data_IF_097650376874
#
_entry.id   IF_097650376874
#
_cell.length_a   1.000
_cell.length_b   1.000
_cell.length_c   1.000
_cell.angle_alpha   90.00
_cell.angle_beta   90.00
_cell.angle_gamma   90.00
#
_symmetry.space_group_name_H-M   'P 1'
#
loop_
_entity.id
_entity.type
_entity.pdbx_description
1 polymer ?
#
# COMPACT_ATOMS: atom_id res chain seq x y z
N UNK A 1 -25.71 4.27 -31.52
CA UNK A 1 -26.07 5.87 -31.06
C UNK A 1 -25.42 5.98 -29.71
N UNK A 2 -23.84 7.26 -30.11
CA UNK A 2 -23.58 8.16 -28.68
C UNK A 2 -24.02 8.25 -28.11
N UNK A 3 -25.06 8.22 -27.12
CA UNK A 3 -25.40 9.50 -25.81
C UNK A 3 -24.37 10.33 -25.00
N UNK A 4 -23.89 11.24 -24.58
CA UNK A 4 -22.92 11.71 -23.91
C UNK A 4 -24.43 12.22 -22.50
N UNK A 5 -24.01 11.28 -21.88
CA UNK A 5 -25.05 11.29 -20.52
C UNK A 5 -23.82 12.45 -19.98
N UNK A 6 -24.36 13.87 -19.48
CA UNK A 6 -23.86 14.56 -18.30
C UNK A 6 -25.08 13.93 -17.46
N UNK A 7 -24.50 13.48 -16.62
CA UNK A 7 -25.47 13.13 -16.23
C UNK A 7 -25.09 13.44 -14.35
N UNK A 8 -26.17 14.33 -14.06
CA UNK A 8 -26.73 14.69 -12.50
C UNK A 8 -27.39 13.92 -11.99
N UNK A 9 -26.85 13.45 -11.42
CA UNK A 9 -27.05 11.82 -10.87
C UNK A 9 -27.87 12.54 -9.10
N UNK A 10 -28.73 13.00 -9.11
CA UNK A 10 -30.03 12.98 -8.35
C UNK A 10 -30.59 11.72 -8.19
N UNK A 11 -29.69 10.49 -7.20
CA UNK A 11 -30.55 9.04 -6.92
C UNK A 11 -30.30 8.20 -7.40
N UNK A 12 -28.80 7.95 -7.67
CA UNK A 12 -28.75 6.07 -7.47
C UNK A 12 -27.15 6.27 -7.44
N UNK A 13 -27.35 5.85 -5.75
CA UNK A 13 -26.14 5.42 -4.61
C UNK A 13 -25.24 4.58 -5.69
N UNK A 14 -23.84 5.56 -5.72
CA UNK A 14 -22.70 4.31 -6.39
C UNK A 14 -22.62 3.62 -4.98
N UNK A 15 -22.47 2.60 -5.50
CA UNK A 15 -21.89 1.35 -4.60
C UNK A 15 -20.34 1.27 -4.31
N UNK A 16 -19.68 0.47 -3.52
CA UNK A 16 -18.96 0.31 -3.57
C UNK A 16 -18.29 -1.01 -4.34
N UNK A 17 -17.11 -0.88 -5.09
CA UNK A 17 -16.62 -1.57 -6.21
C UNK A 17 -17.84 -1.57 -7.09
N UNK A 18 -17.62 0.05 -7.47
CA UNK A 18 -18.23 0.22 -8.98
C UNK A 18 -17.09 0.20 -9.77
N UNK A 19 -16.97 0.33 -11.19
CA UNK A 19 -16.07 0.65 -11.62
C UNK A 19 -16.36 1.39 -12.90
N UNK A 20 -15.14 2.28 -13.66
CA UNK A 20 -15.13 3.18 -14.81
C UNK A 20 -14.51 3.27 -15.57
N UNK A 21 -14.19 2.23 -16.68
CA UNK A 21 -12.78 2.67 -17.47
C UNK A 21 -12.36 3.77 -17.91
N UNK A 22 -13.14 5.10 -18.18
CA UNK A 22 -12.37 6.34 -18.70
C UNK A 22 -13.91 7.38 -17.89
N UNK A 23 -12.85 8.47 -17.36
CA UNK A 23 -13.95 9.23 -16.64
C UNK A 23 -13.58 10.79 -16.71
N UNK A 24 -13.75 11.69 -16.49
CA UNK A 24 -13.16 13.48 -16.48
C UNK A 24 -13.82 13.32 -14.69
N UNK A 25 -12.70 13.77 -13.62
CA UNK A 25 -13.12 14.50 -12.63
C UNK A 25 -12.98 15.89 -12.66
N UNK A 26 -14.45 16.52 -12.32
CA UNK A 26 -14.09 18.03 -11.89
C UNK A 26 -13.76 18.02 -10.48
N UNK A 27 -12.60 18.55 -10.03
CA UNK A 27 -11.94 18.79 -8.45
C UNK A 27 -12.77 20.55 -7.98
N UNK A 28 -13.36 19.73 -6.51
CA UNK A 28 -13.78 21.10 -5.91
C UNK A 28 -12.91 22.08 -6.48
N UNK A 29 -11.59 22.34 -6.58
CA UNK A 29 -11.13 23.95 -6.86
C UNK A 29 -10.89 23.88 -8.26
N UNK A 30 -11.90 23.49 -9.19
CA UNK A 30 -12.21 23.59 -10.73
C UNK A 30 -11.42 23.14 -11.80
N UNK A 31 -10.15 22.44 -10.70
CA UNK A 31 -8.92 21.58 -11.89
C UNK A 31 -10.50 20.54 -12.75
N UNK A 32 -9.55 20.27 -13.84
CA UNK A 32 -10.34 19.16 -14.74
C UNK A 32 -8.81 17.86 -15.28
N UNK A 33 -9.42 16.51 -14.44
CA UNK A 33 -8.38 15.67 -14.34
C UNK A 33 -8.46 14.34 -15.30
N UNK A 34 -8.30 13.71 -16.70
CA UNK A 34 -8.57 12.92 -17.54
C UNK A 34 -8.04 11.81 -16.56
N UNK A 35 -8.98 10.95 -16.41
CA UNK A 35 -8.53 9.67 -15.69
C UNK A 35 -8.90 8.17 -16.31
N UNK A 36 -7.88 7.28 -15.59
CA UNK A 36 -8.88 5.28 -16.43
C UNK A 36 -9.01 4.61 -15.40
N UNK A 37 -9.80 3.54 -15.04
CA UNK A 37 -9.82 2.48 -14.23
C UNK A 37 -10.55 3.13 -12.90
N UNK A 38 -11.19 4.17 -13.12
CA UNK A 38 -12.08 4.49 -11.76
C UNK A 38 -13.16 3.41 -10.64
N UNK A 39 -12.36 3.42 -9.91
CA UNK A 39 -12.85 2.54 -8.15
C UNK A 39 -13.73 3.14 -7.64
N UNK A 40 -15.00 2.70 -6.98
CA UNK A 40 -15.80 3.55 -6.02
C UNK A 40 -15.40 3.17 -4.73
N UNK A 41 -14.00 3.40 -4.27
CA UNK A 41 -13.91 3.01 -2.51
C UNK A 41 -15.31 3.76 -1.74
N UNK A 42 -15.21 3.55 -0.56
CA UNK A 42 -16.32 4.06 0.50
C UNK A 42 -16.14 5.93 0.58
N UNK A 43 -14.70 6.19 0.85
CA UNK A 43 -14.50 7.87 0.93
C UNK A 43 -13.47 8.54 -0.23
N UNK A 44 -12.89 6.98 -0.95
CA UNK A 44 -12.32 7.74 -2.07
C UNK A 44 -12.23 7.33 -3.32
N UNK A 45 -12.31 7.79 -4.35
CA UNK A 45 -12.08 7.69 -5.89
C UNK A 45 -10.53 6.54 -6.19
N UNK A 46 -10.65 5.96 -6.59
CA UNK A 46 -9.23 5.35 -7.21
C UNK A 46 -9.31 5.37 -8.42
N UNK A 47 -8.00 6.27 -9.17
CA UNK A 47 -8.03 5.87 -10.84
C UNK A 47 -6.30 5.88 -11.30
N UNK A 48 -6.29 5.76 -12.45
CA UNK A 48 -5.35 6.20 -13.39
C UNK A 48 -5.22 7.13 -13.86
N UNK A 49 -4.14 7.70 -14.39
CA UNK A 49 -3.70 9.03 -15.41
C UNK A 49 -2.80 8.18 -16.68
N UNK A 50 -3.64 8.23 -17.66
CA UNK A 50 -2.61 7.79 -18.97
C UNK A 50 -2.02 6.55 -18.85
N UNK A 51 -2.71 5.69 -18.50
CA UNK A 51 -1.71 4.03 -17.82
C UNK A 51 -0.79 3.98 -17.00
N UNK A 52 -0.75 5.43 -16.03
CA UNK A 52 0.15 4.88 -15.23
C UNK A 52 -0.57 4.73 -13.83
N UNK A 53 0.39 4.60 -12.42
CA UNK A 53 0.46 3.94 -11.08
C UNK A 53 -1.34 4.75 -10.61
N UNK A 54 -1.63 3.71 -10.02
CA UNK A 54 -3.03 3.80 -9.07
C UNK A 54 -2.82 5.05 -8.01
N UNK A 55 -3.56 6.17 -8.47
CA UNK A 55 -3.50 7.61 -7.51
C UNK A 55 -5.09 7.31 -6.90
N UNK A 56 -5.49 7.46 -5.61
CA UNK A 56 -6.56 8.10 -4.73
C UNK A 56 -6.81 9.71 -4.65
N UNK A 57 -8.17 9.91 -4.57
CA UNK A 57 -8.75 11.38 -4.25
C UNK A 57 -9.87 11.07 -3.62
N UNK A 58 -9.91 11.68 -2.40
CA UNK A 58 -10.98 12.34 -1.47
C UNK A 58 -12.39 12.34 -1.96
N UNK A 59 -13.16 11.61 -2.18
CA UNK A 59 -14.79 12.05 -2.48
C UNK A 59 -15.14 13.79 -2.35
N UNK A 60 -14.47 14.18 -1.62
CA UNK A 60 -14.60 15.72 -0.72
C UNK A 60 -14.63 16.31 -1.93
N UNK A 61 -12.86 15.92 -2.34
CA UNK A 61 -12.44 16.47 -3.44
C UNK A 61 -12.46 16.63 -4.63
N UNK A 62 -13.54 15.66 -5.31
CA UNK A 62 -14.09 15.33 -6.55
C UNK A 62 -15.98 16.35 -6.84
N UNK A 63 -15.97 17.14 -7.08
CA UNK A 63 -16.87 17.80 -7.34
C UNK A 63 -18.41 17.25 -8.30
N UNK A 64 -17.84 16.50 -9.90
CA UNK A 64 -18.26 15.80 -10.46
C UNK A 64 -17.02 14.90 -11.01
N UNK A 65 -18.03 13.87 -11.30
CA UNK A 65 -17.38 13.18 -12.44
C UNK A 65 -18.30 12.74 -13.61
N UNK A 66 -17.14 12.49 -15.02
CA UNK A 66 -17.97 12.72 -15.94
C UNK A 66 -17.48 11.56 -17.01
N UNK A 67 -18.13 10.84 -17.38
CA UNK A 67 -18.37 9.27 -18.08
C UNK A 67 -19.23 8.78 -19.21
N UNK A 68 -18.99 8.05 -20.35
CA UNK A 68 -19.75 7.65 -21.28
C UNK A 68 -20.60 6.21 -20.35
N UNK A 69 -21.60 6.11 -20.66
CA UNK A 69 -22.06 5.23 -20.18
C UNK A 69 -21.08 4.01 -20.65
N UNK A 70 -21.16 3.70 -21.69
CA UNK A 70 -20.11 2.39 -22.40
C UNK A 70 -19.41 1.76 -21.59
N UNK A 71 -18.21 2.78 -20.52
CA UNK A 71 -17.21 3.04 -19.88
C UNK A 71 -17.48 2.61 -18.60
N UNK A 72 -18.77 2.07 -18.03
CA UNK A 72 -19.18 1.92 -16.51
C UNK A 72 -19.99 0.93 -16.68
N UNK A 73 -19.27 -0.21 -15.30
CA UNK A 73 -19.82 -1.39 -15.09
C UNK A 73 -20.35 -1.79 -13.66
N UNK A 74 -21.30 -2.25 -13.67
CA UNK A 74 -21.82 -2.41 -12.20
C UNK A 74 -21.36 -3.87 -11.56
N UNK A 75 -21.01 -4.76 -12.48
CA UNK A 75 -20.65 -5.88 -11.44
C UNK A 75 -19.15 -6.26 -12.21
N UNK A 76 -17.84 -5.40 -11.67
CA UNK A 76 -17.06 -5.65 -11.34
C UNK A 76 -16.48 -7.02 -11.13
N UNK A 77 -15.62 -7.71 -12.62
CA UNK A 77 -15.63 -9.42 -13.28
C UNK A 77 -14.65 -9.59 -11.31
N UNK A 78 -14.39 -10.68 -10.95
CA UNK A 78 -14.21 -10.58 -9.76
C UNK A 78 -12.97 -10.97 -9.28
N UNK A 79 -11.94 -10.89 -10.29
CA UNK A 79 -10.69 -10.68 -10.61
C UNK A 79 -10.48 -9.02 -10.43
N UNK A 80 -11.28 -8.47 -11.17
CA UNK A 80 -10.72 -6.85 -10.64
C UNK A 80 -11.37 -6.43 -9.55
N UNK A 81 -12.17 -6.76 -9.04
CA UNK A 81 -12.89 -6.28 -7.82
C UNK A 81 -11.95 -6.57 -6.32
N UNK A 82 -10.89 -7.46 -6.81
CA UNK A 82 -10.60 -8.43 -6.06
C UNK A 82 -8.73 -7.52 -5.98
N UNK A 83 -8.44 -6.90 -7.45
CA UNK A 83 -7.52 -6.53 -7.82
C UNK A 83 -7.81 -4.96 -7.11
N UNK A 84 -8.94 -4.78 -6.58
CA UNK A 84 -9.28 -3.30 -6.16
C UNK A 84 -8.87 -3.42 -4.40
N UNK A 85 -10.45 -4.56 -4.47
CA UNK A 85 -10.23 -4.60 -2.86
C UNK A 85 -8.76 -4.73 -1.73
N UNK A 86 -7.64 -5.06 -2.35
CA UNK A 86 -6.66 -5.94 -2.03
C UNK A 86 -5.62 -4.54 -2.20
N UNK A 87 -6.23 -3.49 -3.04
CA UNK A 87 -5.05 -1.90 -2.77
C UNK A 87 -5.52 -1.39 -1.50
N UNK A 88 -6.54 -1.28 -1.19
CA UNK A 88 -7.01 -0.37 -0.20
C UNK A 88 -7.54 -1.05 1.31
N UNK A 89 -6.10 -0.92 2.20
CA UNK A 89 -6.41 -0.80 3.23
C UNK A 89 -7.30 -0.23 4.16
N UNK A 90 -9.07 0.57 4.52
CA UNK A 90 -8.98 1.59 4.79
C UNK A 90 -8.87 1.05 6.38
N UNK A 91 -7.96 2.54 7.45
CA UNK A 91 -8.16 2.03 8.91
C UNK A 91 -8.88 3.17 9.50
N UNK A 92 -9.13 3.05 10.49
CA UNK A 92 -10.28 3.77 11.57
C UNK A 92 -9.13 4.43 12.57
N UNK A 93 -8.00 4.75 12.25
CA UNK A 93 -6.97 5.63 12.37
C UNK A 93 -6.99 6.55 12.04
N UNK A 94 -7.28 7.71 13.14
CA UNK A 94 -6.94 9.41 13.07
C UNK A 94 -6.04 10.02 12.09
N UNK A 95 -6.04 10.20 11.21
CA UNK A 95 -4.89 11.25 10.38
C UNK A 95 -4.14 11.22 11.43
N UNK A 96 -2.37 11.40 10.72
CA UNK A 96 -1.75 12.33 11.81
C UNK A 96 -0.57 11.29 12.15
N UNK A 97 0.50 11.49 12.99
CA UNK A 97 1.68 10.81 13.14
C UNK A 97 1.72 10.44 14.40
N UNK A 98 2.05 8.76 14.32
CA UNK A 98 2.03 7.96 15.52
C UNK A 98 3.78 7.55 15.63
N UNK A 99 4.44 8.55 16.60
CA UNK A 99 5.51 8.47 16.85
C UNK A 99 6.10 7.23 17.52
N UNK A 100 4.93 6.51 18.43
CA UNK A 100 5.09 5.13 19.08
C UNK A 100 4.72 4.65 18.57
N UNK A 101 5.14 2.84 19.21
CA UNK A 101 3.86 1.76 18.66
C UNK A 101 2.95 1.75 19.78
N UNK A 102 2.75 2.20 20.83
CA UNK A 102 2.04 2.68 21.82
C UNK A 102 0.87 3.34 21.50
N UNK A 103 1.34 4.52 20.71
CA UNK A 103 0.55 5.53 20.22
C UNK A 103 -0.38 5.40 18.90
N UNK A 104 0.23 4.29 18.09
CA UNK A 104 -0.80 3.64 17.27
C UNK A 104 -1.56 2.30 17.65
N UNK A 105 -1.14 1.67 18.77
CA UNK A 105 -2.40 0.88 19.59
C UNK A 105 -3.32 1.21 20.38
N UNK A 106 -2.79 2.82 21.33
CA UNK A 106 -4.08 3.70 21.60
C UNK A 106 -4.76 4.34 20.35
N UNK A 107 -4.74 4.29 19.39
CA UNK A 107 -5.40 5.21 18.24
C UNK A 107 -5.41 6.52 18.90
N UNK A 108 -4.31 7.10 19.08
CA UNK A 108 -3.91 8.83 18.97
C UNK A 108 -2.81 9.25 18.83
N UNK A 109 -3.18 9.48 17.51
CA UNK A 109 -1.73 10.55 17.03
C UNK A 109 -0.63 11.30 18.02
N UNK A 110 0.25 11.43 18.08
CA UNK A 110 1.37 11.47 18.93
C UNK A 110 1.30 13.77 18.26
N UNK A 111 1.16 13.81 16.82
CA UNK A 111 0.92 14.85 16.01
C UNK A 111 -0.19 14.71 15.10
N UNK A 112 -0.86 16.19 15.52
CA UNK A 112 -1.47 16.00 13.44
C UNK A 112 -1.14 17.40 12.61
N UNK A 113 -0.27 17.91 13.27
CA UNK A 113 0.12 18.78 11.99
C UNK A 113 0.12 18.20 10.62
N UNK A 114 0.10 19.34 9.84
CA UNK A 114 -0.26 18.91 8.40
C UNK A 114 1.01 18.38 7.46
N UNK A 115 1.06 17.65 7.14
CA UNK A 115 2.16 16.67 6.19
C UNK A 115 1.91 17.14 5.16
N UNK A 116 3.18 17.16 3.92
CA UNK A 116 3.64 16.76 3.01
C UNK A 116 4.02 15.13 2.89
N UNK A 117 3.87 15.02 1.49
CA UNK A 117 4.20 13.89 1.48
C UNK A 117 4.59 13.31 0.00
N UNK A 118 5.79 12.90 -0.63
CA UNK A 118 6.98 12.90 -1.74
C UNK A 118 6.66 11.02 -2.07
N UNK A 119 6.10 10.75 -2.97
CA UNK A 119 6.18 9.40 -3.28
C UNK A 119 7.48 8.96 -3.99
N UNK A 120 7.85 7.95 -3.18
CA UNK A 120 9.53 7.00 -3.66
C UNK A 120 9.49 5.85 -4.18
N UNK A 121 8.45 4.97 -4.35
CA UNK A 121 8.44 3.49 -4.56
C UNK A 121 8.43 3.64 -6.15
N UNK A 122 8.20 4.45 -6.95
CA UNK A 122 8.43 3.65 -8.49
C UNK A 122 9.47 3.05 -9.07
N UNK A 123 10.63 3.25 -8.45
CA UNK A 123 11.99 2.35 -8.50
C UNK A 123 11.72 0.85 -7.46
N UNK A 124 11.17 0.66 -7.08
CA UNK A 124 11.04 -0.53 -6.03
C UNK A 124 9.24 -1.12 -5.83
N UNK A 125 8.90 -0.48 -6.09
CA UNK A 125 7.39 -0.88 -6.21
C UNK A 125 6.81 -1.10 -7.51
N UNK A 126 5.26 -1.25 -7.78
CA UNK A 126 4.11 -1.14 -9.04
C UNK A 126 3.42 0.30 -8.81
N UNK A 127 3.30 0.58 -7.60
CA UNK A 127 2.63 1.62 -7.13
C UNK A 127 3.54 3.31 -6.68
N UNK A 128 3.94 4.29 -6.98
CA UNK A 128 5.13 4.73 -6.30
C UNK A 128 4.43 5.42 -4.96
N UNK A 129 3.47 5.51 -4.79
CA UNK A 129 2.87 5.76 -3.16
C UNK A 129 3.21 4.73 -2.19
N UNK A 130 3.30 3.15 -2.88
CA UNK A 130 3.44 2.43 -1.75
C UNK A 130 4.91 2.24 -0.97
N UNK A 131 5.68 3.31 -1.19
CA UNK A 131 7.08 4.12 -0.60
C UNK A 131 6.72 5.61 -0.40
N UNK A 132 6.73 5.76 0.80
CA UNK A 132 6.52 7.40 1.13
C UNK A 132 7.53 8.14 1.55
N UNK A 133 7.96 9.27 1.34
CA UNK A 133 8.60 10.14 2.36
C UNK A 133 7.77 11.06 2.82
N UNK A 134 7.55 11.68 4.29
CA UNK A 134 7.02 12.70 4.75
C UNK A 134 7.78 13.90 5.30
N UNK A 135 7.38 15.18 5.51
CA UNK A 135 7.76 16.74 5.98
C UNK A 135 6.72 16.99 7.06
N UNK A 136 7.22 17.33 7.77
CA UNK A 136 5.94 18.49 8.62
C UNK A 136 5.90 20.01 7.49
N UNK A 137 4.38 19.88 7.23
CA UNK A 137 4.11 21.21 6.06
C UNK A 137 4.47 22.75 6.75
N UNK A 138 4.69 22.87 7.93
CA UNK A 138 5.20 24.16 8.38
C UNK A 138 6.74 24.47 8.58
N UNK A 139 7.27 23.47 9.15
CA UNK A 139 9.07 23.63 9.16
C UNK A 139 9.93 22.81 7.93
N UNK A 140 9.24 21.93 7.39
CA UNK A 140 9.95 21.36 5.90
C UNK A 140 10.82 20.20 6.62
N UNK A 141 10.65 19.74 8.30
CA UNK A 141 11.36 18.69 9.07
C UNK A 141 10.98 17.66 8.35
N UNK A 142 12.46 16.44 7.79
CA UNK A 142 11.81 15.38 7.48
C UNK A 142 11.38 14.33 8.76
N UNK A 143 10.41 14.11 8.65
CA UNK A 143 9.62 12.59 9.50
C UNK A 143 10.56 11.23 9.47
N UNK A 144 11.74 10.85 10.44
CA UNK A 144 12.32 9.79 10.32
C UNK A 144 11.97 8.98 11.07
N UNK A 145 11.52 8.98 12.34
CA UNK A 145 11.61 7.57 13.33
C UNK A 145 9.79 7.72 14.10
N UNK A 146 8.85 8.17 13.25
CA UNK A 146 7.63 7.52 13.76
C UNK A 146 7.31 6.37 13.28
N UNK A 147 6.72 5.66 14.38
CA UNK A 147 6.26 4.15 13.85
C UNK A 147 5.11 3.74 13.21
N UNK A 148 4.27 4.82 12.69
CA UNK A 148 2.81 4.86 11.68
C UNK A 148 2.75 6.48 11.47
N UNK A 149 2.08 6.66 9.99
CA UNK A 149 1.52 7.62 9.70
C UNK A 149 0.27 7.72 8.90
N UNK A 150 -0.51 8.21 9.63
CA UNK A 150 -1.86 8.05 8.79
C UNK A 150 -1.41 9.36 7.72
N UNK A 151 -1.82 9.10 6.32
CA UNK A 151 -1.81 10.20 5.39
C UNK A 151 -2.95 10.25 4.58
N UNK A 152 -3.62 11.28 4.46
CA UNK A 152 -4.96 11.37 3.46
C UNK A 152 -5.94 9.93 3.46
N UNK A 153 -5.84 9.81 4.89
CA UNK A 153 -6.50 8.53 5.11
C UNK A 153 -6.02 7.35 5.10
N UNK A 154 -4.18 6.53 4.52
CA UNK A 154 -4.05 5.92 4.23
C UNK A 154 -3.16 5.55 5.48
N UNK A 155 -2.85 4.23 6.32
CA UNK A 155 -1.62 4.22 6.65
C UNK A 155 -0.58 3.40 5.70
N UNK A 156 0.71 3.99 6.91
CA UNK A 156 2.12 3.99 6.28
C UNK A 156 2.79 3.11 7.45
N UNK A 157 4.25 2.11 7.50
CA UNK A 157 4.44 1.41 8.36
C UNK A 157 5.99 2.55 8.35
N UNK A 158 7.13 3.13 9.42
CA UNK A 158 8.00 3.79 9.16
C UNK A 158 9.06 2.56 8.96
N UNK A 159 10.12 2.59 7.86
CA UNK A 159 10.52 1.33 8.05
C UNK A 159 11.78 1.29 9.55
N UNK A 160 12.54 2.20 9.53
CA UNK A 160 13.10 2.22 10.76
C UNK A 160 12.58 2.38 12.36
N UNK A 161 11.75 2.31 12.45
CA UNK A 161 10.93 2.07 13.43
C UNK A 161 10.14 0.66 13.31
N UNK A 162 10.17 0.06 12.25
CA UNK A 162 9.38 -1.52 12.09
C UNK A 162 10.81 -2.25 12.18
N UNK A 163 11.91 -1.79 11.51
CA UNK A 163 13.06 -2.59 11.83
C UNK A 163 13.15 -3.25 12.83
N UNK A 164 12.70 -1.66 14.01
CA UNK A 164 13.54 -1.90 15.35
C UNK A 164 12.62 -2.83 16.11
N UNK A 165 11.57 -3.08 15.76
CA UNK A 165 10.26 -3.75 16.19
C UNK A 165 10.55 -5.54 15.59
N UNK A 166 11.11 -5.64 14.27
CA UNK A 166 10.63 -6.72 13.59
C UNK A 166 11.16 -7.91 14.81
N UNK A 167 10.82 -9.21 14.74
CA UNK A 167 10.93 -10.65 15.86
C UNK A 167 11.91 -10.97 15.70
N UNK A 168 12.49 -11.59 16.14
CA UNK A 168 14.52 -12.55 16.83
C UNK A 168 13.84 -13.60 16.13
N UNK A 169 12.25 -14.23 15.91
CA UNK A 169 12.09 -15.57 15.25
C UNK A 169 12.34 -16.01 13.59
N UNK A 170 12.07 -14.65 13.29
CA UNK A 170 11.75 -14.84 12.08
C UNK A 170 12.83 -13.67 11.41
N UNK A 171 14.09 -13.47 11.54
CA UNK A 171 14.93 -11.96 11.09
C UNK A 171 14.83 -12.05 10.00
N UNK A 172 14.06 -11.02 8.92
CA UNK A 172 14.42 -10.81 7.55
C UNK A 172 15.95 -10.25 7.36
N UNK A 173 17.25 -11.53 7.37
CA UNK A 173 18.61 -10.99 6.45
C UNK A 173 18.53 -10.65 5.42
N UNK A 174 17.67 -8.90 5.32
CA UNK A 174 17.34 -8.40 4.12
C UNK A 174 18.16 -6.81 4.17
N UNK A 175 18.69 -7.05 2.77
CA UNK A 175 19.43 -5.12 2.99
C UNK A 175 18.23 -4.34 1.68
N UNK A 176 17.58 -3.40 3.05
CA UNK A 176 17.18 -2.39 1.93
C UNK A 176 18.11 -1.38 1.12
N UNK A 177 17.47 -1.26 0.13
CA UNK A 177 18.14 -0.50 -0.78
C UNK A 177 17.71 1.00 -1.21
N UNK A 178 16.51 1.80 -0.30
CA UNK A 178 16.51 2.62 -0.13
C UNK A 178 16.57 3.56 1.12
N UNK A 179 16.11 5.17 1.76
CA UNK A 179 16.08 5.00 2.40
C UNK A 179 15.59 4.48 3.77
N UNK A 180 16.12 4.51 5.22
CA UNK A 180 15.15 4.30 6.28
C UNK A 180 14.67 4.82 6.63
N UNK A 181 14.58 6.07 6.53
CA UNK A 181 13.72 7.28 6.89
C UNK A 181 11.69 7.28 5.98
N UNK A 182 11.89 6.52 5.11
CA UNK A 182 10.72 6.60 4.04
C UNK A 182 9.76 5.60 4.80
N UNK A 183 8.63 5.38 4.22
CA UNK A 183 7.25 4.76 5.06
C UNK A 183 6.52 4.25 3.74
N UNK A 184 6.60 2.47 4.33
CA UNK A 184 5.73 1.68 3.49
C UNK A 184 3.96 1.61 3.96
N UNK A 185 3.84 1.63 2.71
CA UNK A 185 1.90 1.77 2.74
C UNK A 185 1.19 0.09 3.25
N UNK A 186 0.85 0.20 4.22
CA UNK A 186 0.01 -0.91 4.47
C UNK A 186 -1.30 -1.39 3.15
N UNK A 187 -1.51 -2.49 3.23
CA UNK A 187 -2.39 -2.51 2.28
C UNK A 187 -3.38 -3.85 2.38
N UNK A 188 -3.19 -4.43 4.14
CA UNK A 188 -4.44 -4.92 4.70
C UNK A 188 -4.18 -5.53 5.79
N UNK A 189 -5.40 -4.97 6.83
CA UNK A 189 -5.35 -5.67 8.10
C UNK A 189 -6.88 -6.38 8.69
N UNK A 190 -6.34 -7.06 9.53
CA UNK A 190 -7.29 -7.48 10.57
C UNK A 190 -6.94 -7.13 11.97
N UNK A 191 -7.97 -8.12 12.86
CA UNK A 191 -8.01 -7.95 13.97
C UNK A 191 -6.32 -8.39 14.62
N UNK A 192 -5.92 -9.22 14.06
CA UNK A 192 -4.83 -10.12 14.74
C UNK A 192 -3.30 -10.12 13.85
N UNK A 193 -3.62 -8.84 12.66
CA UNK A 193 -2.21 -8.36 12.15
C UNK A 193 -2.69 -7.51 10.95
N UNK A 194 -1.26 -6.83 10.31
CA UNK A 194 -1.05 -6.09 9.38
C UNK A 194 -0.39 -6.41 8.43
N UNK A 195 -1.07 -6.34 7.46
CA UNK A 195 -0.28 -6.94 5.82
C UNK A 195 0.54 -5.94 5.23
N UNK A 196 1.59 -5.87 4.66
CA UNK A 196 2.59 -5.29 3.67
C UNK A 196 3.73 -5.85 3.19
N UNK A 197 4.19 -5.08 2.74
CA UNK A 197 5.35 -5.75 1.17
C UNK A 197 6.22 -4.95 1.31
N UNK A 198 8.02 -5.79 1.90
CA UNK A 198 8.98 -4.59 1.30
C UNK A 198 9.94 -5.64 0.24
N UNK A 199 10.28 -4.61 -0.07
CA UNK A 199 11.03 -4.37 -0.97
C UNK A 199 11.89 -4.43 -0.69
N UNK A 200 13.51 -5.29 -0.44
CA UNK A 200 14.59 -5.79 -0.32
C UNK A 200 15.42 -7.08 -0.98
N UNK A 201 16.67 -7.01 -1.03
CA UNK A 201 17.84 -7.89 -1.39
C UNK A 201 18.48 -8.57 0.09
N UNK A 202 18.07 -9.96 -0.66
CA UNK A 202 18.84 -10.93 0.96
C UNK A 202 20.07 -10.94 1.14
N UNK A 203 20.69 -10.58 2.45
CA UNK A 203 21.89 -9.85 2.73
C UNK A 203 22.98 -10.76 2.14
N UNK A 204 23.26 -11.74 2.03
CA UNK A 204 24.27 -12.46 1.56
C UNK A 204 24.37 -12.41 -0.15
N UNK A 205 23.45 -12.10 -0.91
CA UNK A 205 23.67 -11.62 -2.24
C UNK A 205 23.92 -9.90 -2.18
N UNK A 206 23.33 -9.26 -1.72
CA UNK A 206 23.56 -7.84 -1.43
C UNK A 206 25.42 -7.50 -1.04
N UNK A 207 26.23 -8.28 -0.28
CA UNK A 207 27.32 -8.62 -0.01
C UNK A 207 28.11 -8.91 -1.14
N UNK A 208 27.79 -9.74 -2.32
CA UNK A 208 28.38 -9.70 -3.34
C UNK A 208 28.29 -8.83 -4.47
N UNK A 209 26.64 -8.23 -4.35
CA UNK A 209 26.53 -6.56 -5.14
C UNK A 209 27.41 -5.80 -4.74
N UNK A 210 27.74 -5.54 -3.67
CA UNK A 210 28.50 -4.19 -2.89
C UNK A 210 30.02 -4.59 -3.20
N UNK A 211 30.66 -5.80 -3.42
CA UNK A 211 31.83 -6.20 -3.25
C UNK A 211 32.61 -6.18 -4.71
N UNK A 212 31.49 -6.00 -5.65
CA UNK A 212 32.08 -5.99 -7.09
C UNK A 212 31.87 -4.27 -7.43
N UNK A 213 32.71 -4.04 -8.40
CA UNK A 213 33.12 -2.63 -8.75
C UNK A 213 31.61 -1.95 -9.77
N UNK A 214 30.81 -2.49 -10.42
CA UNK A 214 30.06 -2.75 -11.41
C UNK A 214 28.86 -2.44 -10.61
N UNK A 215 28.24 -1.31 -9.32
CA UNK A 215 27.11 -1.10 -8.82
C UNK A 215 26.48 0.11 -9.67
N UNK A 216 26.75 -0.01 -10.58
CA UNK A 216 26.25 0.88 -11.52
C UNK A 216 25.06 -0.52 -12.75
N UNK A 217 25.44 -1.54 -12.53
CA UNK A 217 25.43 -2.94 -13.29
C UNK A 217 24.30 -4.05 -12.88
N UNK A 218 24.21 -3.86 -11.77
CA UNK A 218 23.37 -4.87 -11.42
C UNK A 218 21.87 -4.69 -11.30
N UNK A 219 21.37 -6.27 -11.66
CA UNK A 219 20.42 -6.28 -12.77
C UNK A 219 18.89 -6.13 -11.79
N UNK A 220 18.38 -4.98 -12.43
CA UNK A 220 16.70 -4.03 -12.02
C UNK A 220 16.13 -5.05 -11.59
N UNK A 221 16.00 -6.66 -12.04
CA UNK A 221 15.36 -7.45 -11.30
C UNK A 221 16.12 -7.75 -9.94
N UNK A 222 17.15 -7.67 -9.15
CA UNK A 222 17.30 -8.05 -7.70
C UNK A 222 16.67 -6.82 -7.16
N UNK A 223 16.27 -5.56 -7.47
CA UNK A 223 16.24 -4.51 -6.70
C UNK A 223 14.19 -4.48 -6.50
N UNK A 224 13.94 -5.46 -7.64
CA UNK A 224 12.51 -6.18 -7.45
C UNK A 224 11.78 -6.73 -6.48
N UNK A 225 12.23 -7.65 -5.88
CA UNK A 225 11.90 -8.54 -5.11
C UNK A 225 11.36 -8.43 -3.87
N UNK A 226 10.06 -8.49 -3.70
CA UNK A 226 9.53 -8.05 -2.78
C UNK A 226 8.85 -9.15 -1.62
N UNK A 227 9.15 -8.71 -0.77
CA UNK A 227 8.16 -9.81 0.52
C UNK A 227 7.26 -9.52 1.53
N UNK A 228 6.84 -10.46 1.78
CA UNK A 228 5.59 -10.31 2.98
C UNK A 228 6.15 -9.83 3.84
N UNK A 229 5.81 -8.19 4.44
CA UNK A 229 6.06 -8.35 6.02
C UNK A 229 4.91 -7.62 6.66
N UNK A 230 5.03 -8.60 7.98
CA UNK A 230 3.43 -8.59 8.59
C UNK A 230 3.90 -7.95 9.70
N UNK A 231 2.80 -7.33 10.34
CA UNK A 231 3.01 -6.52 11.71
C UNK A 231 2.07 -7.82 12.45
N UNK A 232 2.23 -8.69 13.53
CA UNK A 232 1.43 -9.21 14.28
C UNK A 232 1.14 -8.55 15.88
N UNK A 233 0.16 -8.16 15.67
CA UNK A 233 -0.77 -7.87 16.75
C UNK A 233 -0.44 -8.00 18.34
N UNK A 234 -0.64 -8.87 18.37
CA UNK A 234 -0.61 -9.87 19.97
C UNK A 234 0.54 -9.46 20.50
N UNK A 235 1.64 -9.97 19.52
CA UNK A 235 3.25 -10.14 19.64
C UNK A 235 3.57 -8.09 19.72
N UNK A 236 3.34 -7.52 18.95
CA UNK A 236 3.66 -6.39 18.46
C UNK A 236 5.01 -6.42 17.59
N UNK A 237 5.35 -6.73 16.53
CA UNK A 237 6.27 -7.45 16.31
C UNK A 237 6.18 -7.89 14.62
N UNK A 238 7.17 -7.07 13.94
CA UNK A 238 6.90 -7.18 12.40
C UNK A 238 7.58 -8.57 12.43
N UNK A 239 7.05 -9.35 11.33
CA UNK A 239 8.07 -10.73 10.64
C UNK A 239 8.24 -10.42 9.13
N UNK A 240 9.62 -10.25 8.67
CA UNK A 240 9.89 -10.33 7.17
C UNK A 240 9.71 -11.89 7.05
N UNK A 241 8.58 -12.14 5.63
CA UNK A 241 8.91 -13.72 5.52
C UNK A 241 9.52 -14.28 4.22
N UNK A 242 10.37 -14.92 4.34
CA UNK A 242 10.91 -15.20 3.01
C UNK A 242 10.88 -16.13 2.10
N UNK A 243 10.05 -17.16 2.47
CA UNK A 243 9.70 -18.59 1.66
C UNK A 243 8.61 -19.46 2.25
N UNK A 244 7.87 -20.05 1.72
CA UNK A 244 6.76 -20.69 2.15
C UNK A 244 6.77 -21.50 3.46
N UNK A 245 8.40 -22.13 3.68
CA UNK A 245 8.88 -22.71 4.83
C UNK A 245 8.63 -21.97 5.77
N UNK A 246 9.20 -20.91 5.88
CA UNK A 246 9.21 -19.82 7.10
C UNK A 246 7.91 -19.26 7.23
N UNK A 247 7.36 -19.13 6.36
CA UNK A 247 5.72 -19.06 6.65
C UNK A 247 4.84 -19.60 7.33
N UNK A 248 5.38 -21.29 6.83
CA UNK A 248 4.51 -22.18 7.42
C UNK A 248 5.08 -22.41 9.26
N UNK A 249 6.25 -22.46 9.41
CA UNK A 249 6.88 -22.31 10.62
C UNK A 249 6.76 -21.18 11.74
N UNK A 250 5.89 -20.19 11.31
CA UNK A 250 5.08 -19.52 12.09
C UNK A 250 3.50 -19.15 12.11
N UNK A 251 2.70 -18.89 10.65
CA UNK A 251 1.70 -18.90 10.91
C UNK A 251 0.81 -19.62 10.65
N UNK A 252 1.01 -21.19 10.59
CA UNK A 252 0.73 -22.12 10.69
C UNK A 252 -0.11 -22.33 11.82
N UNK A 253 0.72 -22.16 12.99
CA UNK A 253 0.32 -22.19 14.89
C UNK A 253 -0.38 -21.18 15.24
N UNK A 254 0.39 -19.71 14.53
CA UNK A 254 0.01 -18.82 15.69
C UNK A 254 -1.34 -18.22 14.91
N UNK A 255 -1.28 -17.85 13.45
CA UNK A 255 -2.53 -17.86 12.63
C UNK A 255 -3.88 -18.79 11.88
N UNK A 256 -3.24 -19.80 12.33
CA UNK A 256 -4.06 -20.89 11.89
C UNK A 256 -4.07 -20.43 9.96
N UNK A 257 -2.53 -20.23 9.48
CA UNK A 257 -2.65 -19.78 7.82
C UNK A 257 -1.31 -20.97 7.51
N UNK A 258 -2.09 -21.69 6.73
CA UNK A 258 -0.84 -22.38 5.68
C UNK A 258 -0.84 -22.26 4.12
N UNK A 259 0.26 -22.62 3.67
CA UNK A 259 0.14 -22.37 2.35
C UNK A 259 0.88 -23.29 1.63
N UNK A 260 0.93 -24.19 0.54
CA UNK A 260 1.20 -25.22 0.05
C UNK A 260 2.98 -25.02 -0.42
N UNK A 261 4.03 -25.58 -0.17
CA UNK A 261 5.12 -25.28 -0.45
C UNK A 261 6.00 -26.40 -1.33
N UNK A 262 4.98 -26.44 -2.46
CA UNK A 262 5.07 -26.40 -4.14
C UNK A 262 6.22 -25.96 -3.99
N UNK A 263 7.08 -26.76 -5.38
CA UNK A 263 8.41 -26.19 -5.91
C UNK A 263 7.97 -24.83 -7.14
N UNK A 264 8.10 -23.90 -7.04
CA UNK A 264 8.44 -22.38 -7.61
C UNK A 264 7.28 -22.22 -8.46
N UNK A 265 6.54 -21.35 -8.27
CA UNK A 265 6.83 -19.85 -8.97
C UNK A 265 5.74 -18.79 -7.93
N UNK A 266 4.90 -18.90 -7.13
CA UNK A 266 4.33 -17.89 -6.48
C UNK A 266 3.87 -17.54 -5.14
N UNK A 267 5.06 -17.86 -4.15
CA UNK A 267 5.20 -17.68 -2.75
C UNK A 267 4.68 -16.30 -2.03
N UNK A 268 4.58 -15.58 -3.26
CA UNK A 268 4.18 -13.93 -3.08
C UNK A 268 2.57 -13.76 -3.17
N UNK A 269 2.30 -14.53 -4.17
CA UNK A 269 1.40 -14.54 -4.41
C UNK A 269 -0.10 -15.11 -3.40
N UNK A 270 0.59 -16.40 -3.22
CA UNK A 270 -0.38 -17.51 -2.46
C UNK A 270 -0.23 -16.62 -1.08
N UNK A 271 1.02 -15.63 -0.74
CA UNK A 271 0.46 -15.37 0.79
C UNK A 271 -0.30 -14.13 0.57
N UNK A 272 -0.84 -13.59 -0.46
CA UNK A 272 -1.59 -12.64 -0.76
C UNK A 272 -2.43 -12.96 -0.68
N UNK A 273 -3.01 -14.21 -1.35
CA UNK A 273 -4.55 -14.95 -1.31
C UNK A 273 -4.40 -15.75 0.12
N UNK A 274 -3.70 -15.53 1.23
CA UNK A 274 -4.42 -16.07 2.11
C UNK A 274 -4.38 -15.07 2.96
N UNK A 275 -3.68 -14.01 2.94
CA UNK A 275 -3.26 -12.67 3.62
C UNK A 275 -4.67 -11.82 4.10
N UNK A 276 -4.83 -11.83 2.33
CA UNK A 276 -5.61 -10.57 1.79
C UNK A 276 -6.99 -10.94 1.72
N UNK A 277 -7.20 -12.31 1.32
CA UNK A 277 -8.58 -12.72 0.51
C UNK A 277 -9.62 -13.07 1.18
N UNK A 278 -9.51 -13.28 2.57
CA UNK A 278 -10.29 -13.84 4.07
C UNK A 278 -11.38 -12.78 4.56
#
# INVERSE_FOLDING_TARGET
MKKLFTLLILCSTFAFGQHIKKATFVLTDGKILEVEDVVYGDKVYEYKIKKKSNLAITKESVSEIIFDSIDFTKQVEQRTYFEVRNMYYENDLPEGVYETIEDFYKKSPSSTEKLVGKEEGGKFYENSNDLMAFNYSKSGDIIKNAFAIVYKGILFFGIKASNKHESKRMKGAFAITYSKNYYIKVKYATPEYFYTEISSIPAGKAIGIMGSANYYGTSYSLMNSKYPFILVNKEQKFYTVKNCKRFNEYFKDNLNKKISCGKDDDFLSDVRELMIDN
#
